data_IF_784391219712
#
_entry.id   IF_784391219712
#
_cell.length_a   1.000
_cell.length_b   1.000
_cell.length_c   1.000
_cell.angle_alpha   90.00
_cell.angle_beta   90.00
_cell.angle_gamma   90.00
#
_symmetry.space_group_name_H-M   'P 1'
#
loop_
_entity.id
_entity.type
_entity.pdbx_description
1 polymer ?
#
# COMPACT_ATOMS: atom_id res chain seq x y z
N UNK A 1 -37.49 -38.16 19.10
CA UNK A 1 -36.19 -38.19 19.37
C UNK A 1 -35.45 -38.25 18.26
N UNK A 2 -34.59 -36.97 18.10
CA UNK A 2 -33.77 -36.11 16.94
C UNK A 2 -32.61 -36.81 16.42
N UNK A 3 -33.09 -37.30 14.98
CA UNK A 3 -32.17 -38.33 14.36
C UNK A 3 -30.92 -37.76 14.05
N UNK A 4 -30.88 -36.33 13.66
CA UNK A 4 -29.49 -36.03 12.89
C UNK A 4 -29.32 -34.62 13.48
N UNK A 5 -28.32 -34.10 14.04
CA UNK A 5 -27.78 -32.83 14.68
C UNK A 5 -26.51 -32.26 14.21
N UNK A 6 -27.19 -31.35 12.67
CA UNK A 6 -26.05 -30.65 12.21
C UNK A 6 -26.32 -29.27 12.49
N UNK A 7 -24.91 -28.75 12.12
CA UNK A 7 -24.54 -27.46 12.55
C UNK A 7 -24.85 -26.96 13.91
N UNK A 8 -24.73 -25.83 13.99
CA UNK A 8 -24.82 -24.75 15.18
C UNK A 8 -25.57 -25.55 15.92
N UNK A 9 -25.86 -25.66 17.22
CA UNK A 9 -26.49 -25.63 18.15
C UNK A 9 -25.89 -24.69 19.45
N UNK A 10 -26.68 -23.91 19.81
CA UNK A 10 -26.55 -22.46 20.43
C UNK A 10 -25.11 -21.50 20.26
N UNK A 11 -24.33 -21.09 20.67
CA UNK A 11 -23.15 -20.98 21.06
C UNK A 11 -21.73 -21.77 21.66
N UNK A 12 -22.38 -23.03 21.71
CA UNK A 12 -21.27 -24.23 22.56
C UNK A 12 -20.88 -25.07 21.79
N UNK A 13 -21.97 -25.64 20.96
CA UNK A 13 -21.61 -26.59 20.14
C UNK A 13 -22.02 -26.67 18.74
N UNK A 14 -21.31 -27.16 17.81
CA UNK A 14 -21.06 -27.40 16.70
C UNK A 14 -21.46 -29.01 15.87
N UNK A 15 -22.16 -29.34 15.49
CA UNK A 15 -22.36 -30.81 14.82
C UNK A 15 -22.42 -31.21 13.58
N UNK A 16 -21.49 -32.06 13.56
CA UNK A 16 -20.73 -32.26 11.75
C UNK A 16 -20.68 -33.83 11.83
N UNK A 17 -20.37 -34.34 10.49
CA UNK A 17 -20.56 -35.82 10.38
C UNK A 17 -19.38 -35.73 9.35
N UNK A 18 -18.36 -37.01 9.41
CA UNK A 18 -17.24 -36.83 8.63
C UNK A 18 -17.20 -38.78 8.09
N UNK A 19 -17.01 -39.02 7.26
CA UNK A 19 -17.30 -40.22 7.02
C UNK A 19 -18.23 -41.41 7.41
N UNK A 20 -19.24 -40.74 7.76
CA UNK A 20 -20.82 -41.47 8.67
C UNK A 20 -20.26 -41.48 10.64
N UNK A 21 -19.27 -41.18 10.54
CA UNK A 21 -19.03 -40.89 11.92
C UNK A 21 -19.26 -39.24 12.67
N UNK A 22 -20.85 -39.15 13.36
CA UNK A 22 -20.98 -37.99 13.95
C UNK A 22 -19.93 -37.55 15.22
N UNK A 23 -19.51 -35.71 14.71
CA UNK A 23 -18.62 -35.06 15.84
C UNK A 23 -19.11 -34.11 16.03
N UNK A 24 -18.47 -33.71 17.51
CA UNK A 24 -18.94 -32.47 18.32
C UNK A 24 -17.62 -31.55 18.77
N UNK A 25 -17.74 -30.44 17.78
CA UNK A 25 -16.88 -29.72 18.23
C UNK A 25 -17.04 -28.42 19.19
N UNK A 26 -16.85 -27.70 20.24
CA UNK A 26 -16.75 -26.61 20.45
C UNK A 26 -16.91 -25.40 19.55
N UNK A 27 -18.34 -24.41 19.58
CA UNK A 27 -18.28 -23.51 18.82
C UNK A 27 -17.05 -22.22 19.45
N UNK A 28 -15.62 -22.20 18.62
CA UNK A 28 -15.56 -20.95 18.90
C UNK A 28 -15.42 -19.80 17.97
N UNK A 29 -15.57 -18.66 18.36
CA UNK A 29 -15.41 -17.50 17.71
C UNK A 29 -14.30 -17.05 18.04
N UNK A 30 -13.15 -16.84 16.78
CA UNK A 30 -12.03 -16.75 17.07
C UNK A 30 -11.44 -15.32 17.55
N UNK A 31 -10.71 -15.06 18.62
CA UNK A 31 -10.77 -13.68 19.06
C UNK A 31 -10.24 -12.46 17.95
N UNK A 32 -10.64 -11.33 17.27
CA UNK A 32 -10.18 -10.58 16.57
C UNK A 32 -9.29 -9.25 17.87
N UNK A 33 -8.28 -9.77 18.16
CA UNK A 33 -6.89 -8.93 19.24
C UNK A 33 -7.28 -7.38 18.82
N UNK A 34 -7.15 -6.83 17.55
CA UNK A 34 -6.85 -5.62 17.53
C UNK A 34 -6.03 -5.27 17.57
N UNK A 35 -5.06 -6.05 16.96
CA UNK A 35 -3.37 -5.83 17.87
C UNK A 35 -2.76 -4.53 17.24
N UNK A 36 -1.84 -3.90 17.64
CA UNK A 36 -1.42 -2.44 16.58
C UNK A 36 -0.63 -2.95 15.06
N UNK A 37 -0.01 -4.26 15.36
CA UNK A 37 0.33 -5.01 13.97
C UNK A 37 -0.76 -4.82 13.20
N UNK A 38 -1.86 -5.96 13.30
CA UNK A 38 -3.05 -6.21 12.75
C UNK A 38 -3.90 -4.42 12.61
N UNK A 39 -3.92 -3.12 13.20
CA UNK A 39 -4.46 -2.56 12.89
C UNK A 39 -3.71 -1.54 11.87
N UNK A 40 -2.32 -1.44 12.00
CA UNK A 40 -1.55 -0.43 11.17
C UNK A 40 -1.20 -1.12 9.70
N UNK A 41 -1.30 -2.27 9.60
CA UNK A 41 -1.67 -3.16 8.10
C UNK A 41 -2.98 -2.51 7.87
N UNK A 42 -3.98 -2.69 8.72
CA UNK A 42 -5.45 -1.96 8.17
C UNK A 42 -5.42 -0.62 7.80
N UNK A 43 -4.65 0.10 8.70
CA UNK A 43 -4.94 1.66 8.30
C UNK A 43 -4.31 1.69 6.80
N UNK A 44 -2.92 1.34 6.52
CA UNK A 44 -2.46 1.09 5.46
C UNK A 44 -3.20 0.72 4.29
N UNK A 45 -3.68 -0.06 4.20
CA UNK A 45 -4.79 -0.65 3.48
C UNK A 45 -5.83 0.24 3.18
N UNK A 46 -6.63 1.19 3.86
CA UNK A 46 -7.64 2.45 4.31
C UNK A 46 -6.69 3.04 3.20
N UNK A 47 -5.62 3.71 3.48
CA UNK A 47 -5.17 4.96 2.87
C UNK A 47 -4.92 5.04 1.40
N UNK A 48 -4.60 3.59 1.39
CA UNK A 48 -4.20 2.87 -0.62
C UNK A 48 -5.53 3.03 -0.98
N UNK A 49 -6.61 2.50 -0.70
CA UNK A 49 -8.04 2.42 -0.97
C UNK A 49 -8.81 3.96 -0.96
N UNK A 50 -8.60 4.63 -0.16
CA UNK A 50 -8.99 6.27 -0.25
C UNK A 50 -8.53 6.84 -1.33
N UNK A 51 -7.34 6.88 -1.79
CA UNK A 51 -5.74 6.93 -2.42
C UNK A 51 -6.46 6.88 -4.23
N UNK A 52 -6.53 5.45 -4.34
CA UNK A 52 -6.72 4.92 -5.21
C UNK A 52 -8.72 5.25 -5.71
N UNK A 53 -8.87 5.79 -4.79
CA UNK A 53 -10.71 6.24 -4.96
C UNK A 53 -10.62 7.79 -5.35
N UNK A 54 -9.41 8.56 -4.85
CA UNK A 54 -9.01 9.79 -5.13
C UNK A 54 -8.36 10.17 -6.52
N UNK A 55 -7.47 9.63 -7.28
CA UNK A 55 -6.54 9.80 -7.49
C UNK A 55 -6.94 8.61 -9.47
N UNK A 56 -7.22 7.68 -8.86
CA UNK A 56 -7.51 6.91 -10.18
C UNK A 56 -8.59 6.26 -10.40
N UNK A 57 -9.42 6.42 -9.19
CA UNK A 57 -11.22 5.66 -10.07
C UNK A 57 -12.05 7.08 -10.54
N UNK A 58 -11.71 8.24 -10.22
CA UNK A 58 -12.79 9.55 -10.50
C UNK A 58 -12.47 9.63 -11.78
N UNK A 59 -11.36 9.47 -12.54
CA UNK A 59 -10.94 9.59 -13.78
C UNK A 59 -10.62 8.62 -14.88
N UNK A 60 -11.90 8.75 -15.51
CA UNK A 60 -12.33 7.01 -16.60
C UNK A 60 -10.61 7.07 -17.23
N UNK A 61 -10.01 8.13 -17.97
CA UNK A 61 -8.81 7.84 -18.60
C UNK A 61 -7.68 7.30 -17.96
N UNK A 62 -7.70 7.94 -16.41
CA UNK A 62 -6.60 7.08 -15.61
C UNK A 62 -6.92 5.90 -15.32
N UNK A 63 -8.03 5.56 -14.92
CA UNK A 63 -8.60 4.38 -14.42
C UNK A 63 -8.06 3.41 -15.60
N UNK A 64 -8.62 3.79 -17.11
CA UNK A 64 -8.17 2.97 -18.28
C UNK A 64 -7.16 2.77 -18.22
N UNK A 65 -5.45 3.61 -18.06
CA UNK A 65 -4.44 3.35 -18.21
C UNK A 65 -4.36 2.53 -16.99
N UNK A 66 -4.47 2.67 -15.97
CA UNK A 66 -4.35 1.26 -14.82
C UNK A 66 -5.08 -0.22 -14.99
N UNK A 67 -5.72 -0.17 -15.35
CA UNK A 67 -6.77 -1.24 -16.25
C UNK A 67 -5.47 -1.88 -17.32
N UNK A 68 -5.07 -1.50 -18.40
CA UNK A 68 -4.30 -1.92 -19.26
C UNK A 68 -3.18 -2.48 -18.34
N UNK A 69 -2.54 -1.46 -17.62
CA UNK A 69 -1.18 -2.21 -16.92
C UNK A 69 -1.91 -3.39 -16.18
N UNK A 70 -2.61 -3.23 -15.73
CA UNK A 70 -3.06 -4.47 -14.85
C UNK A 70 -3.49 -5.89 -16.04
N UNK A 71 -3.61 -5.70 -17.17
CA UNK A 71 -3.79 -6.91 -18.64
C UNK A 71 -3.35 -7.75 -18.33
N UNK A 72 -1.95 -7.99 -18.04
CA UNK A 72 -1.16 -9.22 -18.12
C UNK A 72 -1.09 -9.79 -17.01
N UNK A 73 -1.52 -9.86 -15.98
CA UNK A 73 -2.28 -10.52 -14.65
C UNK A 73 -3.21 -10.45 -14.12
N UNK A 74 -4.28 -10.70 -15.27
CA UNK A 74 -5.98 -10.70 -15.21
C UNK A 74 -6.61 -10.39 -14.23
N UNK A 75 -5.68 -8.75 -13.76
CA UNK A 75 -6.85 -8.31 -12.56
C UNK A 75 -7.08 -6.73 -12.73
N UNK A 76 -8.49 -5.80 -12.10
CA UNK A 76 -8.25 -4.95 -12.33
C UNK A 76 -7.58 -3.96 -12.01
N UNK A 77 -7.33 -2.44 -12.96
CA UNK A 77 -6.28 -1.62 -12.18
C UNK A 77 -6.46 -1.22 -10.84
N UNK A 78 -7.51 -1.07 -9.87
CA UNK A 78 -7.82 -0.87 -8.81
C UNK A 78 -6.75 -2.23 -7.83
N UNK A 79 -7.03 -3.00 -8.42
CA UNK A 79 -7.04 -4.98 -7.37
C UNK A 79 -4.92 -4.37 -7.98
N UNK A 80 -4.50 -4.02 -8.92
CA UNK A 80 -3.24 -3.91 -9.33
C UNK A 80 -2.23 -2.82 -8.39
N UNK A 81 -3.06 -1.62 -8.19
CA UNK A 81 -2.68 -0.40 -7.65
C UNK A 81 -2.58 -0.79 -5.87
N UNK A 82 -3.54 -1.14 -5.29
CA UNK A 82 -3.73 -1.99 -3.89
C UNK A 82 -2.83 -2.69 -3.30
N UNK A 83 -2.07 -3.98 -4.56
CA UNK A 83 -1.87 -5.00 -4.60
C UNK A 83 0.03 -4.38 -4.53
N UNK A 84 0.06 -3.06 -5.30
CA UNK A 84 1.54 -2.57 -5.51
C UNK A 84 1.98 -1.82 -4.21
N UNK A 85 0.48 -0.84 -3.60
CA UNK A 85 0.57 -0.49 -2.31
C UNK A 85 1.21 -1.37 -1.02
N UNK A 86 0.35 -2.23 -1.49
CA UNK A 86 0.94 -3.69 0.12
C UNK A 86 1.62 -3.97 -0.28
N UNK A 87 2.48 -3.88 -1.54
CA UNK A 87 3.73 -4.53 -1.19
C UNK A 87 5.01 -4.10 -0.84
N UNK A 88 4.33 -2.61 -1.06
CA UNK A 88 5.84 -1.53 -0.67
C UNK A 88 5.63 -0.65 0.42
N UNK A 89 6.68 -0.16 1.10
CA UNK A 89 6.97 0.38 2.10
C UNK A 89 7.74 1.52 1.76
N UNK A 90 7.18 3.26 1.77
CA UNK A 90 8.24 4.13 2.25
C UNK A 90 8.89 4.61 3.65
N UNK A 91 9.93 5.02 3.86
CA UNK A 91 9.93 6.00 4.85
C UNK A 91 10.85 6.82 4.93
N UNK A 92 10.65 8.42 5.41
CA UNK A 92 12.01 9.40 5.45
C UNK A 92 12.12 10.16 6.60
N UNK A 93 13.35 10.38 7.44
CA UNK A 93 12.99 11.63 8.67
C UNK A 93 11.89 12.14 8.78
N UNK A 94 11.06 12.30 9.89
CA UNK A 94 10.43 13.49 10.08
C UNK A 94 10.59 15.08 10.21
N UNK A 95 12.00 14.95 9.96
CA UNK A 95 12.46 16.43 9.89
C UNK A 95 14.20 16.56 9.14
N UNK A 96 14.01 17.17 8.64
CA UNK A 96 15.51 17.76 8.12
C UNK A 96 16.11 19.44 8.40
N UNK A 97 16.96 19.47 7.89
CA UNK A 97 17.70 20.60 7.47
C UNK A 97 17.71 21.78 6.40
N UNK A 98 17.62 22.56 6.16
CA UNK A 98 17.73 22.99 4.61
C UNK A 98 19.49 22.84 3.96
N UNK A 99 19.60 22.14 3.14
CA UNK A 99 20.62 22.16 2.37
C UNK A 99 21.60 20.70 2.45
N UNK A 100 20.90 19.93 3.12
CA UNK A 100 21.09 18.08 4.06
C UNK A 100 20.30 17.37 3.17
N UNK A 101 20.67 15.94 2.75
CA UNK A 101 20.12 15.52 2.23
C UNK A 101 19.08 14.14 3.14
N UNK A 102 17.55 14.08 2.16
CA UNK A 102 17.27 13.38 3.03
C UNK A 102 17.73 11.51 2.57
N UNK A 103 17.40 10.71 3.89
CA UNK A 103 17.91 9.55 3.19
C UNK A 103 15.97 9.01 3.26
N UNK A 104 15.71 8.12 2.25
CA UNK A 104 14.35 7.76 1.73
C UNK A 104 15.04 6.30 2.20
N UNK A 105 14.10 6.10 2.88
CA UNK A 105 13.80 3.83 3.06
C UNK A 105 12.71 3.16 2.60
N UNK A 106 13.09 2.38 1.71
CA UNK A 106 11.62 2.14 0.51
C UNK A 106 12.05 0.38 0.74
N UNK A 107 11.04 -0.42 0.56
CA UNK A 107 10.40 -1.66 0.19
C UNK A 107 9.53 -1.62 -1.15
N UNK A 108 10.15 -2.12 -2.06
CA UNK A 108 9.41 -1.82 -3.66
C UNK A 108 8.70 -3.50 -3.88
N UNK A 109 7.31 -2.65 -4.13
CA UNK A 109 6.38 -3.70 -4.34
C UNK A 109 6.34 -3.90 -6.17
N UNK A 110 6.42 -2.76 -6.37
CA UNK A 110 6.04 -2.53 -7.82
C UNK A 110 7.86 -3.64 -8.48
N UNK A 111 7.41 -4.19 -9.89
CA UNK A 111 8.52 -4.35 -10.74
C UNK A 111 9.83 -3.11 -10.69
N UNK A 112 11.04 -2.90 -10.30
CA UNK A 112 12.00 -2.09 -10.34
C UNK A 112 12.33 -1.13 -12.04
N UNK A 113 11.84 -2.18 -12.93
CA UNK A 113 11.96 -1.40 -14.31
C UNK A 113 10.84 -0.96 -14.44
N UNK A 114 10.01 -0.24 -14.06
CA UNK A 114 8.72 0.62 -13.97
C UNK A 114 8.79 1.35 -12.50
N UNK A 115 9.21 0.94 -11.62
CA UNK A 115 9.06 1.64 -10.11
C UNK A 115 10.09 2.72 -9.99
N UNK A 116 9.41 4.30 -9.60
CA UNK A 116 10.12 5.17 -9.25
C UNK A 116 9.59 5.62 -7.85
N UNK A 117 11.09 6.57 -7.64
CA UNK A 117 10.20 7.18 -6.27
C UNK A 117 9.92 8.70 -6.53
N UNK A 118 8.71 9.45 -6.50
CA UNK A 118 8.47 10.98 -6.37
C UNK A 118 8.44 11.54 -5.61
N UNK A 119 8.90 13.08 -5.25
CA UNK A 119 8.39 13.82 -4.34
C UNK A 119 7.29 14.96 -4.86
N UNK A 120 6.83 15.03 -4.01
CA UNK A 120 5.74 16.48 -3.88
C UNK A 120 6.22 17.16 -2.27
N UNK A 121 6.15 18.61 -2.83
CA UNK A 121 6.46 19.60 -2.65
C UNK A 121 5.13 20.36 -1.56
N UNK A 122 3.90 20.25 -1.64
CA UNK A 122 3.36 20.90 -1.91
C UNK A 122 2.35 21.49 -2.98
N UNK A 123 2.97 21.61 -4.36
CA UNK A 123 2.88 21.93 -5.67
C UNK A 123 2.98 21.64 -6.45
N UNK A 124 4.47 21.19 -7.02
CA UNK A 124 5.24 20.42 -8.14
C UNK A 124 5.49 18.91 -7.23
N UNK A 125 5.16 18.10 -8.52
CA UNK A 125 5.87 16.93 -8.49
C UNK A 125 7.18 16.34 -9.28
N UNK A 126 8.14 16.05 -8.86
CA UNK A 126 9.50 15.52 -8.76
C UNK A 126 9.85 13.99 -8.86
N UNK A 127 10.95 13.58 -9.44
CA UNK A 127 11.43 12.46 -9.55
C UNK A 127 12.55 12.42 -8.82
N UNK A 128 12.48 11.55 -8.05
CA UNK A 128 13.75 11.63 -6.75
C UNK A 128 14.65 10.33 -7.42
N UNK A 129 13.84 9.18 -7.87
CA UNK A 129 13.93 8.27 -8.40
C UNK A 129 13.53 7.47 -9.56
N UNK A 130 14.54 7.38 -10.81
CA UNK A 130 13.53 6.95 -12.39
C UNK A 130 13.66 5.50 -12.18
N UNK A 131 13.34 4.98 -13.28
CA UNK A 131 13.22 3.88 -13.47
C UNK A 131 14.28 2.98 -13.64
N UNK A 132 14.28 1.69 -13.16
CA UNK A 132 15.71 1.12 -12.96
C UNK A 132 16.71 1.56 -12.19
N UNK A 133 16.74 2.46 -11.57
CA UNK A 133 17.72 3.08 -10.37
C UNK A 133 17.34 2.82 -9.12
N UNK A 134 15.96 1.93 -8.84
CA UNK A 134 15.71 1.12 -7.50
C UNK A 134 16.55 -0.16 -7.32
N UNK A 135 16.39 -0.60 -6.53
CA UNK A 135 16.78 -1.67 -6.03
C UNK A 135 15.46 -2.51 -5.18
N UNK A 136 15.71 -3.95 -5.63
CA UNK A 136 14.74 -4.72 -5.42
C UNK A 136 15.23 -5.69 -3.90
N UNK A 137 14.30 -5.86 -2.94
CA UNK A 137 14.65 -6.13 -1.95
C UNK A 137 13.64 -5.12 -0.89
N UNK A 138 14.25 -5.93 0.51
CA UNK A 138 13.73 -5.03 1.79
C UNK A 138 14.60 -3.90 2.35
N UNK A 139 13.94 -2.75 2.76
CA UNK A 139 14.54 -1.96 3.58
C UNK A 139 15.93 -0.96 2.66
N UNK A 140 15.86 -1.12 1.70
CA UNK A 140 16.79 -0.31 0.56
C UNK A 140 16.90 1.75 1.02
N UNK A 141 17.70 1.81 0.13
CA UNK A 141 18.08 3.40 0.77
C UNK A 141 18.72 3.90 -0.86
N UNK A 142 17.66 5.25 -1.21
CA UNK A 142 18.70 6.13 -1.31
C UNK A 142 18.41 7.97 -1.14
N UNK A 143 19.19 8.62 -1.37
CA UNK A 143 19.11 10.07 -0.89
C UNK A 143 18.68 10.87 -1.92
N UNK A 144 17.60 12.21 -1.05
CA UNK A 144 17.19 13.04 -1.94
C UNK A 144 18.22 14.38 -1.74
N UNK A 145 19.43 15.21 -2.30
CA UNK A 145 19.96 15.51 -1.91
C UNK A 145 20.09 16.91 -1.50
N UNK A 146 20.70 18.08 -1.06
CA UNK A 146 20.43 19.49 -1.09
C UNK A 146 18.96 20.10 -0.71
N UNK A 147 18.13 19.65 0.02
CA UNK A 147 16.59 19.46 0.66
C UNK A 147 16.75 21.54 0.47
N UNK A 148 15.93 22.01 0.26
CA UNK A 148 15.23 23.10 0.62
C UNK A 148 14.43 23.40 1.37
N UNK A 149 13.87 24.63 2.66
CA UNK A 149 13.26 24.16 3.27
C UNK A 149 11.37 24.22 2.82
N UNK A 150 10.95 23.26 3.56
CA UNK A 150 9.71 23.06 2.80
C UNK A 150 9.01 22.16 3.64
N UNK A 151 8.40 21.47 2.98
CA UNK A 151 7.48 19.97 3.40
C UNK A 151 7.30 18.88 2.48
N UNK A 152 7.66 18.18 2.10
CA UNK A 152 7.94 17.13 1.19
C UNK A 152 7.03 15.56 1.68
N UNK A 153 6.27 15.28 0.79
CA UNK A 153 5.55 13.63 0.55
C UNK A 153 6.73 13.13 -0.69
N UNK A 154 7.18 12.07 0.16
CA UNK A 154 7.75 11.14 -1.20
C UNK A 154 6.67 9.68 -1.21
N UNK A 155 6.56 9.30 -2.05
CA UNK A 155 5.85 8.32 -2.58
C UNK A 155 6.44 7.30 -3.70
N UNK A 156 6.19 5.91 -3.74
CA UNK A 156 6.19 4.75 -4.55
C UNK A 156 5.51 5.03 -5.44
N UNK A 157 6.23 5.17 -6.83
CA UNK A 157 4.86 5.03 -8.02
C UNK A 157 5.19 4.00 -8.98
N UNK A 158 4.44 3.82 -10.25
CA UNK A 158 4.59 2.65 -11.10
C UNK A 158 4.45 4.12 -12.34
N UNK A 159 5.70 4.49 -12.63
CA UNK A 159 6.13 5.90 -13.61
C UNK A 159 5.45 5.13 -15.26
N UNK A 160 5.52 4.01 -15.29
CA UNK A 160 5.28 3.09 -16.98
C UNK A 160 3.31 3.94 -17.04
N UNK A 161 2.85 3.87 -15.86
CA UNK A 161 1.49 4.14 -16.12
C UNK A 161 0.96 5.77 -16.21
N UNK A 162 0.84 5.99 -17.85
CA UNK A 162 0.37 7.01 -18.35
C UNK A 162 -0.53 7.50 -18.99
N UNK A 163 -1.43 8.27 -18.99
CA UNK A 163 -2.49 8.67 -19.99
C UNK A 163 -1.73 9.18 -20.95
N UNK A 164 -2.48 8.96 -22.03
CA UNK A 164 -2.20 9.39 -23.30
C UNK A 164 -1.80 11.01 -23.49
N UNK A 165 -0.75 11.37 -23.76
CA UNK A 165 -0.33 13.09 -24.32
C UNK A 165 0.77 13.18 -22.78
N UNK A 166 0.19 12.78 -21.47
CA UNK A 166 0.95 12.68 -20.03
C UNK A 166 2.90 13.10 -20.13
N UNK A 167 3.01 13.64 -19.13
CA UNK A 167 4.60 12.97 -19.04
C UNK A 167 4.81 13.15 -17.63
N UNK A 168 5.74 11.57 -16.98
CA UNK A 168 5.49 11.52 -16.02
C UNK A 168 6.48 12.73 -14.89
N UNK A 169 6.70 13.14 -13.96
CA UNK A 169 6.01 12.24 -12.93
C UNK A 169 4.35 13.35 -12.54
N UNK A 170 3.36 12.17 -12.40
CA UNK A 170 1.85 12.73 -12.11
C UNK A 170 1.15 11.89 -11.07
N UNK A 171 0.45 12.95 -10.28
CA UNK A 171 -0.31 12.40 -8.97
C UNK A 171 -0.69 11.17 -9.18
N UNK A 172 -1.35 10.30 -9.88
CA UNK A 172 -2.22 9.05 -10.20
C UNK A 172 -0.82 7.91 -10.43
N UNK A 173 0.04 8.34 -10.57
CA UNK A 173 1.06 7.50 -10.70
C UNK A 173 1.95 7.28 -9.24
N UNK A 174 1.77 7.95 -8.65
CA UNK A 174 2.10 7.79 -7.20
C UNK A 174 1.18 6.67 -6.39
N UNK A 175 1.61 5.41 -5.67
CA UNK A 175 0.83 4.42 -4.74
C UNK A 175 0.73 4.54 -3.65
N UNK A 176 1.69 4.61 -3.37
CA UNK A 176 2.23 4.76 -1.67
C UNK A 176 2.89 5.17 -0.62
N UNK A 177 2.42 6.14 0.20
CA UNK A 177 3.56 7.19 0.70
C UNK A 177 3.78 6.46 2.26
N UNK A 178 2.83 5.03 2.39
CA UNK A 178 2.85 4.99 3.72
C UNK A 178 3.83 3.53 4.11
N UNK A 179 3.97 3.27 5.60
CA UNK A 179 4.65 2.60 5.79
C UNK A 179 3.97 2.05 7.51
N UNK A 180 3.81 0.55 7.22
CA UNK A 180 2.53 0.32 8.85
C UNK A 180 3.56 0.39 9.97
N UNK A 181 3.11 1.31 10.97
CA UNK A 181 3.67 1.74 11.86
C UNK A 181 3.07 0.65 13.24
N UNK A 182 3.56 -0.77 13.28
CA UNK A 182 3.27 -1.60 13.89
C UNK A 182 3.59 -1.44 15.31
N UNK A 183 3.94 -0.14 15.92
CA UNK A 183 3.76 0.11 17.34
C UNK A 183 3.04 0.67 17.59
N UNK A 184 2.80 1.84 17.17
CA UNK A 184 1.46 2.24 17.28
C UNK A 184 -0.24 2.18 16.66
N UNK A 185 -0.11 1.48 15.46
CA UNK A 185 -1.07 0.73 15.35
C UNK A 185 -1.37 1.57 13.95
N UNK A 186 -0.98 2.58 13.51
CA UNK A 186 -1.28 2.98 12.83
C UNK A 186 -0.67 3.40 10.81
N UNK A 187 -0.66 3.79 9.89
CA UNK A 187 -0.18 3.95 8.96
C UNK A 187 1.07 5.18 8.89
N UNK A 188 2.09 5.01 8.47
CA UNK A 188 2.97 6.48 9.12
C UNK A 188 3.17 6.94 7.55
N UNK A 189 3.58 7.97 7.36
CA UNK A 189 3.59 8.86 6.39
C UNK A 189 4.97 9.35 5.82
N UNK A 190 5.32 8.95 5.05
CA UNK A 190 6.75 9.31 4.47
C UNK A 190 6.71 11.03 4.22
N UNK A 191 7.01 11.56 5.52
CA UNK A 191 7.15 13.19 5.15
C UNK A 191 7.59 13.37 6.07
N UNK A 192 8.62 14.75 5.11
CA UNK A 192 9.34 15.53 5.80
C UNK A 192 9.38 16.65 6.23
N UNK A 193 9.60 17.23 6.76
CA UNK A 193 9.43 19.11 7.20
C UNK A 193 11.02 19.17 7.46
N UNK A 194 11.59 20.17 6.13
CA UNK A 194 12.70 20.46 6.14
C UNK A 194 12.36 22.29 6.63
N UNK A 195 13.46 22.38 7.97
CA UNK A 195 13.77 24.00 8.31
C UNK A 195 15.43 24.11 8.15
#
# INVERSE_FOLDING_TARGET
>A
MFSELLNKLGDQIVGSKWKGRGYFRSYVIPANPKTNKQEAHRAVMQELVKRCQAVVLDDADVKAAWDNEALPLLISGYNLFVKYGRLSKISVPATGSAGSDITITYTCGIPISKAGIIRYDGSTWEIVADKGTLEAGKDKTITDPSMSAGTYEYYIADLDVLVEGDSSPMEYQAVTKWEPDETNGVAKEAKCVVS
#
